data_IF_642899914805
#
_entry.id   IF_642899914805
#
_cell.length_a   1.000
_cell.length_b   1.000
_cell.length_c   1.000
_cell.angle_alpha   90.00
_cell.angle_beta   90.00
_cell.angle_gamma   90.00
#
_symmetry.space_group_name_H-M   'P 1'
#
loop_
_entity.id
_entity.type
_entity.pdbx_description
1 polymer ?
#
# COMPACT_ATOMS: atom_id res chain seq x y z
N UNK A 1 -38.52 -1.56 -40.37
CA UNK A 1 -39.45 -1.91 -38.46
C UNK A 1 -37.76 -1.00 -38.08
N UNK A 2 -38.02 0.15 -37.22
CA UNK A 2 -36.77 0.77 -36.50
C UNK A 2 -36.10 -0.44 -35.76
N UNK A 3 -34.88 -0.37 -36.14
CA UNK A 3 -33.38 -0.66 -35.41
C UNK A 3 -33.58 -0.73 -33.97
N UNK A 4 -33.87 -1.56 -33.18
CA UNK A 4 -33.90 -1.44 -31.72
C UNK A 4 -33.21 -1.99 -31.18
N UNK A 5 -32.21 -1.47 -29.60
CA UNK A 5 -31.54 -2.65 -29.05
C UNK A 5 -31.99 -3.40 -28.19
N UNK A 6 -32.16 -4.91 -28.46
CA UNK A 6 -32.57 -5.92 -27.88
C UNK A 6 -31.80 -7.34 -28.16
N UNK A 7 -31.62 -7.99 -27.12
CA UNK A 7 -31.21 -9.26 -27.10
C UNK A 7 -31.67 -9.74 -29.00
N UNK A 8 -30.54 -10.03 -29.99
CA UNK A 8 -30.49 -10.53 -31.08
C UNK A 8 -30.97 -9.44 -32.30
N UNK A 9 -30.57 -8.25 -32.03
CA UNK A 9 -30.51 -7.41 -32.88
C UNK A 9 -29.47 -7.29 -33.60
N UNK A 10 -29.14 -7.32 -35.07
CA UNK A 10 -28.59 -7.05 -36.00
C UNK A 10 -28.13 -5.95 -36.79
N UNK A 11 -26.53 -5.88 -36.99
CA UNK A 11 -26.86 -4.09 -37.89
C UNK A 11 -25.42 -4.40 -38.83
N UNK A 12 -25.37 -4.33 -40.19
CA UNK A 12 -24.75 -4.14 -41.00
C UNK A 12 -22.73 -4.02 -40.26
N UNK A 13 -22.80 -2.78 -39.97
CA UNK A 13 -21.85 -1.56 -39.79
C UNK A 13 -21.95 -1.57 -37.86
N UNK A 14 -20.33 -1.10 -37.14
CA UNK A 14 -20.74 -0.69 -35.80
C UNK A 14 -21.11 0.74 -36.18
N UNK A 15 -20.93 1.32 -37.31
CA UNK A 15 -21.61 3.00 -37.48
C UNK A 15 -23.15 2.48 -37.18
N UNK A 16 -24.34 1.58 -37.91
CA UNK A 16 -25.24 1.66 -37.76
C UNK A 16 -25.69 1.42 -36.67
N UNK A 17 -25.11 0.13 -35.64
CA UNK A 17 -25.06 -0.19 -34.06
C UNK A 17 -24.90 1.32 -33.73
N UNK A 18 -24.01 2.10 -33.72
CA UNK A 18 -23.64 3.36 -32.94
C UNK A 18 -24.73 4.30 -33.44
N UNK A 19 -25.14 4.21 -34.01
CA UNK A 19 -26.22 5.24 -34.29
C UNK A 19 -27.68 5.01 -33.20
N UNK A 20 -27.73 3.96 -33.40
CA UNK A 20 -28.99 3.18 -32.81
C UNK A 20 -28.55 3.19 -31.41
N UNK A 21 -27.60 2.98 -30.79
CA UNK A 21 -26.48 2.69 -29.54
C UNK A 21 -26.71 4.22 -28.68
N UNK A 22 -26.90 5.23 -29.52
CA UNK A 22 -26.42 6.70 -28.95
C UNK A 22 -27.89 7.14 -28.81
N UNK A 23 -29.36 6.77 -30.12
CA UNK A 23 -30.45 7.24 -29.33
C UNK A 23 -31.23 5.78 -28.51
N UNK A 24 -30.92 4.91 -28.19
CA UNK A 24 -31.34 4.08 -27.26
C UNK A 24 -30.98 4.97 -26.08
N UNK A 25 -29.59 5.27 -25.46
CA UNK A 25 -28.70 5.58 -24.13
C UNK A 25 -29.74 7.05 -23.87
N UNK A 26 -29.80 7.84 -25.33
CA UNK A 26 -30.68 9.23 -25.23
C UNK A 26 -31.72 9.21 -24.26
N UNK A 27 -32.50 7.72 -25.18
CA UNK A 27 -34.16 7.59 -24.82
C UNK A 27 -34.87 7.06 -23.55
N UNK A 28 -33.77 5.87 -22.96
CA UNK A 28 -33.88 5.22 -21.86
C UNK A 28 -32.72 6.20 -20.60
N UNK A 29 -32.14 6.88 -21.28
CA UNK A 29 -31.46 7.82 -20.02
C UNK A 29 -30.13 7.16 -19.27
N UNK A 30 -30.11 5.95 -20.03
CA UNK A 30 -28.97 4.91 -19.38
C UNK A 30 -27.71 5.28 -19.71
N UNK A 31 -26.06 5.04 -19.71
CA UNK A 31 -24.97 5.27 -19.69
C UNK A 31 -23.95 4.27 -19.63
N UNK A 32 -23.89 3.75 -21.08
CA UNK A 32 -22.58 2.91 -21.39
C UNK A 32 -21.48 3.29 -22.05
N UNK A 33 -20.14 2.79 -21.74
CA UNK A 33 -19.23 3.07 -22.13
C UNK A 33 -18.47 1.85 -22.08
N UNK A 34 -17.83 1.95 -23.79
CA UNK A 34 -17.42 0.63 -24.24
C UNK A 34 -15.67 0.61 -23.21
N UNK A 35 -16.09 -1.28 -22.68
CA UNK A 35 -15.28 -1.36 -21.69
C UNK A 35 -13.97 -2.07 -22.17
N UNK A 36 -14.55 -2.86 -23.50
CA UNK A 36 -13.30 -3.44 -23.97
C UNK A 36 -13.92 -4.19 -25.57
N UNK A 37 -12.86 -4.26 -26.52
CA UNK A 37 -13.59 -4.05 -27.72
C UNK A 37 -12.19 -4.96 -28.38
N UNK A 38 -12.57 -5.82 -29.34
CA UNK A 38 -11.21 -6.50 -29.99
C UNK A 38 -11.87 -6.59 -30.99
N UNK A 39 -11.06 -6.05 -32.00
CA UNK A 39 -10.76 -5.88 -33.67
C UNK A 39 -10.16 -7.41 -34.01
N UNK A 40 -10.59 -7.96 -35.86
CA UNK A 40 -10.38 -8.78 -36.13
C UNK A 40 -8.38 -9.06 -36.50
N UNK A 41 -8.33 -8.01 -36.84
CA UNK A 41 -6.66 -7.60 -37.63
C UNK A 41 -5.99 -8.09 -35.82
N UNK A 42 -6.50 -8.03 -34.66
CA UNK A 42 -5.60 -8.16 -33.40
C UNK A 42 -6.38 -9.53 -32.56
N UNK A 43 -7.17 -10.87 -33.74
CA UNK A 43 -7.78 -11.72 -32.75
C UNK A 43 -6.61 -13.15 -32.96
N UNK A 44 -6.06 -13.02 -32.02
CA UNK A 44 -5.57 -14.63 -32.09
C UNK A 44 -6.49 -15.42 -30.99
N UNK A 45 -6.63 -16.52 -31.73
CA UNK A 45 -7.47 -17.54 -31.09
C UNK A 45 -7.42 -17.52 -29.60
N UNK A 46 -5.98 -17.44 -29.22
CA UNK A 46 -5.93 -17.36 -27.79
C UNK A 46 -6.18 -16.39 -26.62
N UNK A 47 -6.12 -15.16 -27.14
CA UNK A 47 -6.00 -13.64 -26.52
C UNK A 47 -7.41 -13.27 -26.51
N UNK A 48 -8.74 -13.52 -27.33
CA UNK A 48 -9.81 -12.93 -26.84
C UNK A 48 -11.02 -14.04 -26.28
N UNK A 49 -10.67 -14.73 -25.15
CA UNK A 49 -11.54 -14.88 -24.27
C UNK A 49 -12.64 -14.04 -23.50
N UNK A 50 -14.07 -14.47 -24.23
CA UNK A 50 -15.12 -13.44 -23.67
C UNK A 50 -16.00 -13.47 -22.41
N UNK A 51 -16.36 -12.92 -21.54
CA UNK A 51 -17.57 -13.53 -20.77
C UNK A 51 -19.07 -14.46 -21.26
N UNK A 52 -18.62 -14.44 -22.25
CA UNK A 52 -19.71 -15.26 -23.25
C UNK A 52 -19.01 -16.68 -24.14
N UNK A 53 -17.86 -16.96 -24.08
CA UNK A 53 -17.09 -17.70 -24.58
C UNK A 53 -16.52 -17.15 -25.79
N UNK A 54 -15.65 -17.67 -26.57
CA UNK A 54 -14.74 -16.94 -27.69
C UNK A 54 -15.45 -16.43 -29.04
N UNK A 55 -14.95 -15.24 -29.12
CA UNK A 55 -15.92 -14.58 -30.38
C UNK A 55 -15.48 -15.47 -31.68
N UNK A 56 -16.76 -14.33 -31.91
CA UNK A 56 -16.48 -15.06 -33.98
C UNK A 56 -15.99 -14.31 -34.41
N UNK A 57 -15.51 -14.37 -35.71
CA UNK A 57 -14.46 -13.51 -36.25
C UNK A 57 -15.05 -13.66 -37.92
N UNK A 58 -15.65 -12.43 -38.58
CA UNK A 58 -15.71 -12.20 -40.37
C UNK A 58 -14.46 -11.65 -40.73
N UNK A 59 -13.78 -11.93 -41.65
CA UNK A 59 -12.93 -11.22 -42.78
C UNK A 59 -13.40 -10.06 -42.86
N UNK A 60 -14.62 -9.13 -43.22
CA UNK A 60 -15.15 -8.10 -43.84
C UNK A 60 -15.32 -7.41 -43.19
N UNK A 61 -15.56 -7.67 -41.66
CA UNK A 61 -15.97 -6.72 -40.01
C UNK A 61 -14.64 -6.00 -39.57
N UNK A 62 -15.26 -4.91 -39.02
CA UNK A 62 -13.93 -4.48 -38.16
C UNK A 62 -13.44 -4.98 -36.44
N UNK A 63 -14.83 -5.44 -35.81
CA UNK A 63 -14.83 -5.77 -34.57
C UNK A 63 -15.11 -7.27 -34.66
N UNK A 64 -14.52 -7.90 -33.90
CA UNK A 64 -14.55 -9.26 -33.55
C UNK A 64 -15.75 -9.52 -31.89
N UNK A 65 -15.97 -8.92 -30.90
CA UNK A 65 -16.96 -8.52 -30.52
C UNK A 65 -16.89 -6.66 -29.77
N UNK A 66 -17.16 -6.13 -28.78
CA UNK A 66 -17.36 -5.31 -27.86
C UNK A 66 -18.49 -5.61 -26.69
N UNK A 67 -17.82 -4.93 -25.29
CA UNK A 67 -18.01 -4.89 -24.10
C UNK A 67 -18.87 -3.78 -24.00
N UNK A 68 -19.66 -3.19 -23.49
CA UNK A 68 -20.25 -1.86 -23.13
C UNK A 68 -20.77 -2.24 -21.63
N UNK A 69 -20.28 -1.37 -20.50
CA UNK A 69 -20.69 -1.64 -19.27
C UNK A 69 -21.13 0.08 -18.86
N UNK A 70 -22.23 -0.52 -17.83
CA UNK A 70 -22.71 0.82 -17.47
C UNK A 70 -21.44 1.99 -16.62
N UNK A 71 -21.47 3.37 -17.26
CA UNK A 71 -21.15 4.29 -16.57
C UNK A 71 -21.75 4.82 -15.05
N UNK A 72 -21.71 5.68 -14.41
CA UNK A 72 -22.25 6.86 -13.89
C UNK A 72 -22.51 7.46 -14.26
N UNK A 73 -24.05 7.97 -15.47
CA UNK A 73 -24.27 9.03 -15.82
C UNK A 73 -25.56 9.86 -14.80
N UNK A 74 -24.05 10.55 -14.17
CA UNK A 74 -24.56 11.39 -13.39
C UNK A 74 -24.62 13.29 -13.93
N UNK A 75 -25.21 13.91 -13.41
CA UNK A 75 -25.01 15.33 -13.55
C UNK A 75 -25.17 15.58 -12.60
N UNK A 76 -23.65 16.66 -11.84
CA UNK A 76 -22.85 16.77 -10.89
C UNK A 76 -22.66 18.63 -10.59
N UNK A 77 -23.49 19.17 -9.83
CA UNK A 77 -23.12 20.79 -9.58
C UNK A 77 -21.98 20.74 -8.73
N UNK A 78 -20.86 21.34 -9.00
CA UNK A 78 -19.96 21.76 -8.30
C UNK A 78 -20.12 22.99 -8.08
N UNK A 79 -19.46 23.38 -6.75
CA UNK A 79 -19.55 24.79 -5.79
C UNK A 79 -19.03 25.82 -6.76
N UNK A 80 -18.01 25.67 -7.81
CA UNK A 80 -17.39 26.88 -8.01
C UNK A 80 -16.91 26.73 -9.60
N UNK A 81 -17.84 25.82 -10.03
CA UNK A 81 -18.02 25.65 -12.05
C UNK A 81 -18.73 24.98 -13.10
N UNK A 82 -20.28 25.03 -12.32
CA UNK A 82 -21.22 24.90 -12.64
C UNK A 82 -21.32 23.42 -13.16
N UNK A 83 -22.76 22.69 -13.91
CA UNK A 83 -22.68 21.20 -13.52
C UNK A 83 -21.57 20.59 -14.62
N UNK A 84 -21.37 19.86 -14.39
CA UNK A 84 -19.96 18.46 -15.02
C UNK A 84 -21.11 17.97 -15.29
N UNK A 85 -20.73 16.84 -16.01
CA UNK A 85 -21.20 15.26 -16.49
C UNK A 85 -20.05 14.34 -15.81
N UNK A 86 -20.16 13.61 -15.31
CA UNK A 86 -19.20 12.31 -15.03
C UNK A 86 -19.29 10.84 -15.65
N UNK A 87 -18.08 10.49 -15.81
CA UNK A 87 -17.93 8.98 -16.89
C UNK A 87 -17.80 7.48 -15.52
N UNK A 88 -17.27 7.52 -14.36
CA UNK A 88 -16.77 6.73 -13.82
C UNK A 88 -17.42 5.88 -13.37
N UNK A 89 -17.06 4.01 -13.39
CA UNK A 89 -18.11 3.41 -13.43
C UNK A 89 -18.66 3.34 -12.08
N UNK A 90 -20.02 2.60 -11.73
CA UNK A 90 -20.74 2.69 -10.14
C UNK A 90 -20.14 0.86 -9.73
N UNK A 91 -19.60 1.53 -8.82
CA UNK A 91 -19.36 -0.42 -8.40
C UNK A 91 -20.60 -1.40 -8.06
N UNK A 92 -20.52 -2.77 -8.48
CA UNK A 92 -21.92 -3.57 -8.80
C UNK A 92 -22.67 -3.14 -9.50
N UNK A 93 -22.31 -2.44 -10.75
CA UNK A 93 -23.62 -2.32 -11.30
C UNK A 93 -23.60 -3.80 -12.54
N UNK A 94 -24.45 -4.09 -12.43
CA UNK A 94 -24.69 -5.10 -13.49
C UNK A 94 -24.80 -4.93 -15.09
N UNK A 95 -25.29 -3.55 -15.14
CA UNK A 95 -25.60 -3.44 -16.48
C UNK A 95 -24.57 -3.56 -17.48
N UNK A 96 -24.80 -4.03 -18.49
CA UNK A 96 -23.69 -4.62 -19.45
C UNK A 96 -24.46 -4.39 -21.04
N UNK A 97 -23.75 -4.54 -21.74
CA UNK A 97 -24.44 -4.93 -23.41
C UNK A 97 -23.19 -5.27 -24.16
N UNK A 98 -23.26 -6.65 -24.53
CA UNK A 98 -22.26 -7.26 -25.29
C UNK A 98 -22.57 -7.59 -26.82
N UNK A 99 -21.89 -7.08 -27.65
CA UNK A 99 -21.96 -6.79 -29.30
C UNK A 99 -21.41 -8.10 -29.50
N UNK A 100 -21.57 -9.06 -30.83
CA UNK A 100 -20.63 -9.73 -31.10
C UNK A 100 -20.49 -9.99 -32.84
N UNK A 101 -19.62 -10.09 -33.30
CA UNK A 101 -19.35 -10.35 -34.87
C UNK A 101 -20.50 -11.39 -35.17
N UNK A 102 -21.09 -12.14 -36.24
CA UNK A 102 -21.61 -12.97 -36.65
C UNK A 102 -20.94 -13.08 -38.41
N UNK A 103 -20.25 -14.63 -37.98
CA UNK A 103 -19.50 -14.55 -39.66
C UNK A 103 -19.86 -15.47 -40.84
N UNK A 104 -21.62 -16.05 -40.75
CA UNK A 104 -22.05 -16.59 -41.74
C UNK A 104 -22.89 -14.84 -42.15
N UNK A 105 -23.55 -14.10 -41.57
CA UNK A 105 -24.36 -13.35 -41.86
C UNK A 105 -23.47 -11.98 -42.04
N UNK A 106 -22.20 -11.44 -41.72
CA UNK A 106 -21.35 -10.78 -42.33
C UNK A 106 -22.03 -8.92 -41.00
N UNK A 107 -22.45 -9.65 -40.13
CA UNK A 107 -23.21 -8.60 -38.88
C UNK A 107 -22.54 -8.25 -37.60
N UNK A 108 -23.17 -7.26 -36.94
CA UNK A 108 -22.78 -7.29 -35.59
C UNK A 108 -24.38 -7.92 -34.83
N UNK A 109 -24.16 -8.45 -34.02
CA UNK A 109 -25.67 -9.11 -33.00
C UNK A 109 -25.26 -8.85 -31.62
N UNK A 110 -26.41 -8.04 -31.07
CA UNK A 110 -26.24 -7.84 -29.42
C UNK A 110 -26.67 -9.33 -29.25
N UNK A 111 -25.59 -9.97 -28.28
CA UNK A 111 -25.89 -11.31 -27.76
C UNK A 111 -26.31 -11.53 -25.94
N UNK A 112 -25.77 -10.38 -25.41
CA UNK A 112 -26.39 -10.18 -24.18
C UNK A 112 -26.58 -8.52 -23.61
N UNK A 113 -27.90 -8.24 -23.44
CA UNK A 113 -28.35 -6.81 -22.50
C UNK A 113 -28.63 -6.83 -21.19
N UNK A 114 -28.10 -6.20 -20.71
CA UNK A 114 -28.24 -6.60 -18.81
C UNK A 114 -29.03 -5.00 -18.60
N UNK A 115 -29.83 -4.45 -18.59
CA UNK A 115 -30.44 -3.37 -18.34
C UNK A 115 -30.68 -2.83 -16.57
N UNK A 116 -30.84 -3.82 -15.89
CA UNK A 116 -30.95 -3.94 -14.43
C UNK A 116 -29.85 -2.71 -13.94
N UNK A 117 -30.18 -1.68 -13.29
CA UNK A 117 -29.38 -0.74 -12.40
C UNK A 117 -29.33 -0.41 -11.08
N UNK A 118 -28.53 -0.90 -10.22
CA UNK A 118 -28.20 -0.77 -8.87
C UNK A 118 -28.29 0.51 -8.38
N UNK A 119 -28.86 1.30 -9.13
CA UNK A 119 -28.66 3.05 -9.07
C UNK A 119 -29.98 3.78 -9.72
N UNK A 120 -30.85 4.73 -9.61
CA UNK A 120 -31.53 5.26 -10.75
C UNK A 120 -30.82 5.65 -11.78
N UNK A 121 -31.71 5.97 -13.22
CA UNK A 121 -30.74 6.01 -14.09
C UNK A 121 -32.25 7.42 -14.92
N UNK A 122 -32.05 8.53 -15.23
CA UNK A 122 -32.62 9.69 -15.17
C UNK A 122 -32.17 11.40 -15.69
N UNK A 123 -32.89 11.87 -16.25
CA UNK A 123 -32.41 13.21 -16.85
C UNK A 123 -32.20 13.87 -15.51
N UNK A 124 -32.72 14.07 -14.95
CA UNK A 124 -33.10 14.69 -13.21
C UNK A 124 -32.30 14.10 -12.09
N UNK A 125 -30.96 13.23 -12.48
CA UNK A 125 -30.94 12.16 -11.10
C UNK A 125 -29.25 12.98 -11.30
N UNK A 126 -29.62 14.39 -10.35
CA UNK A 126 -28.62 15.39 -9.40
C UNK A 126 -27.75 14.76 -8.00
N UNK A 127 -26.89 13.89 -8.31
CA UNK A 127 -26.37 13.52 -6.83
C UNK A 127 -25.54 15.29 -6.41
N UNK A 128 -26.24 15.52 -5.18
CA UNK A 128 -25.10 16.28 -4.18
C UNK A 128 -24.49 15.25 -3.19
N UNK A 129 -23.43 15.58 -3.54
CA UNK A 129 -22.43 15.41 -1.94
C UNK A 129 -23.60 15.14 -0.90
N UNK A 130 -23.59 13.91 -0.72
CA UNK A 130 -24.18 13.93 0.89
C UNK A 130 -23.11 13.91 2.00
N UNK A 131 -24.01 15.34 2.70
CA UNK A 131 -23.42 15.72 3.79
C UNK A 131 -23.59 14.36 4.87
N UNK A 132 -22.50 14.83 5.76
CA UNK A 132 -21.99 14.04 7.01
C UNK A 132 -23.28 14.54 7.58
N UNK A 133 -24.35 13.80 8.35
CA UNK A 133 -24.89 13.35 9.51
C UNK A 133 -24.95 12.00 9.88
N UNK A 134 -25.26 12.16 11.44
CA UNK A 134 -24.62 11.55 12.27
C UNK A 134 -26.13 10.32 12.97
N UNK A 135 -25.27 9.20 13.37
CA UNK A 135 -26.32 8.57 13.92
C UNK A 135 -27.49 7.23 13.55
N UNK A 136 -27.94 5.98 13.59
CA UNK A 136 -27.83 5.49 14.86
C UNK A 136 -27.89 3.76 14.00
N UNK A 137 -27.31 2.75 14.71
CA UNK A 137 -27.73 1.52 14.28
C UNK A 137 -28.61 0.66 14.86
N UNK A 138 -29.56 -0.34 14.14
CA UNK A 138 -30.29 -1.14 14.25
C UNK A 138 -30.96 -1.16 12.88
N UNK A 139 -30.72 -2.64 12.28
CA UNK A 139 -31.51 -3.10 11.22
C UNK A 139 -30.18 -3.26 10.03
N UNK A 140 -29.26 -4.59 9.70
CA UNK A 140 -29.07 -4.67 8.50
C UNK A 140 -27.68 -6.10 9.26
N UNK A 141 -27.65 -6.42 10.58
CA UNK A 141 -27.14 -7.92 10.33
C UNK A 141 -28.30 -8.84 9.23
N UNK A 142 -27.38 -9.72 8.13
CA UNK A 142 -28.00 -10.73 7.39
C UNK A 142 -27.95 -10.28 6.02
N UNK A 143 -26.96 -10.84 5.71
CA UNK A 143 -26.52 -10.33 3.69
C UNK A 143 -25.47 -9.81 3.38
N UNK A 144 -24.01 -9.80 4.13
CA UNK A 144 -23.18 -9.92 2.93
C UNK A 144 -22.17 -10.74 3.46
N UNK A 145 -21.77 -11.85 3.06
CA UNK A 145 -20.70 -12.68 2.89
C UNK A 145 -20.15 -12.75 2.07
N UNK A 146 -19.14 -13.16 1.42
CA UNK A 146 -18.55 -13.35 0.61
C UNK A 146 -18.11 -12.42 -0.86
N UNK A 147 -17.53 -11.20 -0.54
CA UNK A 147 -16.37 -11.14 -1.35
C UNK A 147 -15.02 -9.75 -0.94
N UNK A 148 -14.93 -9.78 0.32
CA UNK A 148 -14.80 -8.98 1.53
C UNK A 148 -13.33 -8.09 1.70
N UNK A 149 -13.51 -6.95 0.92
CA UNK A 149 -12.15 -5.99 1.23
C UNK A 149 -13.04 -5.59 3.01
N UNK A 150 -12.31 -5.47 4.17
CA UNK A 150 -12.62 -4.98 5.11
C UNK A 150 -12.21 -3.98 5.45
N UNK A 151 -13.42 -2.73 5.00
CA UNK A 151 -13.58 -1.77 5.66
C UNK A 151 -13.54 -1.29 6.89
N UNK A 152 -11.70 -1.24 7.85
CA UNK A 152 -11.94 -1.35 9.27
C UNK A 152 -12.46 0.09 9.70
N UNK A 153 -13.50 0.02 10.67
CA UNK A 153 -14.08 1.17 11.00
C UNK A 153 -13.03 1.95 11.91
N UNK A 154 -13.29 3.26 12.55
CA UNK A 154 -11.87 4.02 12.62
C UNK A 154 -11.81 3.78 14.31
N UNK A 155 -12.97 3.63 15.29
CA UNK A 155 -13.31 2.89 16.34
C UNK A 155 -12.67 1.46 16.27
N UNK A 156 -12.53 0.48 15.35
CA UNK A 156 -12.32 -0.85 15.29
C UNK A 156 -10.58 -0.70 15.46
N UNK A 157 -10.19 0.10 14.33
CA UNK A 157 -8.64 0.57 14.44
C UNK A 157 -7.94 0.74 15.81
N UNK A 158 -8.72 2.11 15.86
CA UNK A 158 -8.45 2.42 17.71
C UNK A 158 -7.73 1.45 18.67
N UNK A 159 -8.80 0.38 18.65
CA UNK A 159 -9.33 0.00 19.52
C UNK A 159 -7.72 -1.69 19.35
N UNK A 160 -7.66 -2.03 17.76
CA UNK A 160 -6.39 -2.75 17.38
C UNK A 160 -5.53 -2.00 17.96
N UNK A 161 -4.91 -0.98 17.54
CA UNK A 161 -3.68 0.10 18.00
C UNK A 161 -3.42 -0.11 19.46
N UNK A 162 -4.72 0.08 20.20
CA UNK A 162 -4.21 0.70 21.94
C UNK A 162 -3.54 -1.09 22.26
N UNK A 163 -4.68 -2.44 21.52
CA UNK A 163 -4.24 -3.56 22.14
C UNK A 163 -3.02 -3.92 22.08
N UNK A 164 -1.94 -3.50 20.84
CA UNK A 164 -1.25 -3.98 20.51
C UNK A 164 0.02 -3.68 21.48
N UNK A 165 -0.24 -2.45 22.13
CA UNK A 165 0.97 -1.61 23.28
C UNK A 165 1.40 -2.67 24.50
N UNK A 166 2.51 -3.25 24.89
CA UNK A 166 2.26 -3.40 26.17
C UNK A 166 2.03 -3.28 27.43
N UNK A 167 1.67 -3.50 28.33
CA UNK A 167 1.36 -2.74 29.69
C UNK A 167 2.58 -2.85 30.33
N UNK A 168 2.38 -1.37 30.82
CA UNK A 168 3.78 -1.35 32.11
C UNK A 168 3.51 -1.81 33.36
N UNK A 169 4.27 -2.76 33.42
CA UNK A 169 3.87 -3.68 34.87
C UNK A 169 4.77 -4.14 35.55
N UNK A 170 4.86 -4.28 37.17
CA UNK A 170 6.00 -4.64 37.37
C UNK A 170 6.54 -6.29 37.36
N UNK A 171 6.03 -7.26 36.62
CA UNK A 171 5.67 -8.29 35.93
C UNK A 171 6.79 -8.95 34.55
N UNK A 172 7.16 -8.00 34.05
CA UNK A 172 7.85 -7.49 32.96
C UNK A 172 9.72 -7.47 33.57
N UNK A 173 10.02 -8.41 32.65
CA UNK A 173 12.29 -8.26 32.45
C UNK A 173 11.97 -7.69 31.37
N UNK A 174 13.81 -6.84 31.59
CA UNK A 174 14.43 -6.14 30.34
C UNK A 174 14.34 -7.38 29.06
N UNK A 175 13.73 -6.49 28.38
CA UNK A 175 14.02 -6.86 26.77
C UNK A 175 12.54 -7.58 26.14
N UNK A 176 11.15 -7.75 27.39
CA UNK A 176 10.27 -8.47 27.03
C UNK A 176 9.47 -7.18 26.57
N UNK A 177 9.56 -5.94 26.09
CA UNK A 177 8.74 -5.18 25.65
C UNK A 177 9.73 -4.88 24.30
N UNK A 178 10.91 -5.36 24.21
CA UNK A 178 11.48 -5.42 22.57
C UNK A 178 13.37 -5.29 22.55
N UNK A 179 13.44 -6.13 21.72
CA UNK A 179 15.07 -5.66 21.36
C UNK A 179 15.30 -5.64 19.78
N UNK A 180 15.59 -4.54 19.91
CA UNK A 180 15.16 -4.35 18.48
C UNK A 180 16.81 -4.02 17.96
N UNK A 181 17.32 -4.36 16.77
CA UNK A 181 18.55 -4.28 16.16
C UNK A 181 18.32 -3.44 14.73
N UNK A 182 19.55 -2.69 14.78
CA UNK A 182 19.55 -1.64 14.06
C UNK A 182 20.97 -2.17 12.95
N UNK A 183 20.97 -2.88 11.52
CA UNK A 183 21.48 -2.64 10.54
C UNK A 183 22.10 -1.68 9.62
N UNK A 184 23.08 -0.95 9.80
CA UNK A 184 23.39 0.29 9.13
C UNK A 184 24.27 1.14 9.75
N UNK A 185 24.99 2.18 9.17
CA UNK A 185 26.07 3.53 9.57
C UNK A 185 27.18 2.79 9.08
N UNK A 186 27.51 3.38 7.86
CA UNK A 186 28.50 4.10 7.99
C UNK A 186 29.99 4.89 8.14
N UNK A 187 31.25 5.25 7.62
CA UNK A 187 32.19 6.47 7.79
C UNK A 187 31.39 7.56 7.54
N UNK A 188 30.34 7.84 6.70
CA UNK A 188 29.57 9.23 6.33
C UNK A 188 28.65 9.00 7.52
N UNK A 189 27.78 8.11 7.54
CA UNK A 189 26.38 8.10 7.47
C UNK A 189 25.83 7.62 8.93
N UNK A 190 26.43 8.19 10.73
CA UNK A 190 26.32 8.15 11.62
C UNK A 190 25.07 8.06 11.81
N UNK A 191 24.62 9.13 11.45
CA UNK A 191 22.97 10.46 11.89
C UNK A 191 22.11 9.15 11.83
N UNK A 192 21.74 8.66 10.50
CA UNK A 192 21.00 7.84 10.83
C UNK A 192 20.68 6.57 11.50
N UNK A 193 21.36 5.44 11.82
CA UNK A 193 21.38 4.17 12.41
C UNK A 193 20.77 5.05 13.92
N UNK A 194 21.53 6.09 14.63
CA UNK A 194 21.50 7.14 15.93
C UNK A 194 20.20 7.06 15.76
N UNK A 195 19.76 8.02 14.95
CA UNK A 195 17.88 8.30 14.51
C UNK A 195 16.61 6.85 14.83
N UNK A 196 17.60 5.99 14.32
CA UNK A 196 16.40 4.39 14.49
C UNK A 196 16.58 4.21 15.49
N UNK A 197 17.53 4.33 16.30
CA UNK A 197 17.76 3.25 17.36
C UNK A 197 17.38 4.13 18.52
N UNK A 198 17.56 5.20 18.96
CA UNK A 198 17.43 6.55 19.90
C UNK A 198 15.55 6.26 19.54
N UNK A 199 14.92 6.33 18.49
CA UNK A 199 13.50 6.57 18.45
C UNK A 199 12.90 4.94 18.86
N UNK A 200 13.58 3.75 18.27
CA UNK A 200 13.27 2.77 19.24
C UNK A 200 13.20 2.24 20.46
N UNK A 201 14.38 3.15 21.57
CA UNK A 201 13.97 3.13 22.71
C UNK A 201 12.81 4.17 23.49
N UNK A 202 13.01 5.59 22.63
CA UNK A 202 11.74 6.65 23.18
C UNK A 202 10.36 6.04 22.83
N UNK A 203 10.16 5.06 21.88
CA UNK A 203 8.76 4.44 21.71
C UNK A 203 8.72 3.76 22.84
N UNK A 204 9.59 2.58 23.74
CA UNK A 204 9.67 2.11 24.51
C UNK A 204 9.82 0.24 24.21
N UNK A 205 11.13 0.36 23.48
CA UNK A 205 11.78 -0.79 23.43
C UNK A 205 12.33 -0.82 24.56
N UNK A 206 13.03 -1.98 24.99
CA UNK A 206 13.54 -2.29 26.50
C UNK A 206 15.12 -2.09 25.96
N UNK A 207 15.51 -2.31 24.70
CA UNK A 207 16.88 -2.37 24.31
C UNK A 207 16.79 -2.31 22.82
N UNK A 208 18.35 -1.43 22.54
CA UNK A 208 18.29 -1.15 21.18
C UNK A 208 19.81 -0.89 20.45
N UNK A 209 19.83 -1.93 20.34
CA UNK A 209 21.12 -2.75 19.80
C UNK A 209 21.82 -1.88 17.47
N UNK A 210 22.71 -1.41 17.72
CA UNK A 210 23.42 -0.85 16.44
C UNK A 210 24.57 -1.48 15.87
N UNK A 211 24.09 -2.30 15.03
CA UNK A 211 25.20 -2.75 13.96
C UNK A 211 25.45 -2.16 12.40
N UNK A 212 26.96 -1.80 13.09
CA UNK A 212 27.41 -0.63 11.92
C UNK A 212 29.32 -1.28 11.67
N UNK A 213 29.91 -0.23 11.20
CA UNK A 213 30.80 -0.99 10.32
C UNK A 213 31.92 -0.07 11.80
N UNK A 214 33.28 -0.09 12.11
CA UNK A 214 34.09 -0.12 13.03
C UNK A 214 34.49 1.59 12.82
N UNK A 215 34.60 2.24 11.59
CA UNK A 215 34.61 3.74 11.87
C UNK A 215 32.86 4.29 12.29
N UNK A 216 32.36 3.76 12.47
CA UNK A 216 31.05 4.66 12.90
C UNK A 216 30.65 4.46 14.32
N UNK A 217 31.29 3.17 14.66
CA UNK A 217 30.77 3.34 16.10
C UNK A 217 31.42 4.46 17.16
N UNK A 218 32.63 4.82 17.14
CA UNK A 218 32.67 5.55 18.10
C UNK A 218 31.88 6.75 18.47
N UNK A 219 31.32 7.32 16.90
CA UNK A 219 30.43 8.54 16.66
C UNK A 219 29.23 8.57 17.11
N UNK A 220 28.77 6.98 16.86
CA UNK A 220 27.10 6.70 17.38
C UNK A 220 27.51 6.32 19.24
N UNK A 221 28.41 6.20 19.62
CA UNK A 221 28.36 5.79 20.91
C UNK A 221 28.51 7.27 21.85
N UNK A 222 28.74 8.31 20.83
CA UNK A 222 29.40 9.53 21.64
C UNK A 222 27.85 10.37 21.60
N UNK A 223 26.57 9.27 21.00
CA UNK A 223 25.13 10.37 20.86
C UNK A 223 24.86 10.24 21.99
N UNK A 224 24.61 8.86 22.34
CA UNK A 224 23.84 7.94 23.87
C UNK A 224 24.27 7.37 24.14
N UNK A 225 24.83 7.04 25.51
CA UNK A 225 24.72 6.02 26.24
C UNK A 225 24.47 5.04 26.32
N UNK A 226 23.05 5.10 26.09
CA UNK A 226 22.07 3.83 26.37
C UNK A 226 22.11 3.12 24.75
N UNK A 227 22.13 3.15 24.43
CA UNK A 227 22.24 2.43 22.90
C UNK A 227 23.87 1.63 22.80
N UNK A 228 23.71 0.37 22.67
CA UNK A 228 24.46 -0.95 22.59
C UNK A 228 24.83 -1.34 20.85
N UNK A 229 26.03 -0.28 20.94
CA UNK A 229 26.74 -0.53 19.56
C UNK A 229 27.86 -1.34 19.18
N UNK A 230 28.20 -1.80 18.25
CA UNK A 230 28.60 -3.34 17.69
C UNK A 230 29.56 -3.27 16.57
N UNK A 231 30.65 -2.43 16.68
CA UNK A 231 31.65 -2.51 15.36
C UNK A 231 31.61 -3.81 14.89
N UNK A 232 30.78 -4.50 13.71
CA UNK A 232 31.06 -6.08 13.23
C UNK A 232 30.51 -5.75 12.12
N UNK A 233 30.02 -4.71 11.30
CA UNK A 233 29.72 -5.27 10.01
C UNK A 233 30.74 -5.62 8.69
N UNK A 234 31.73 -4.60 8.80
CA UNK A 234 32.75 -4.91 7.77
C UNK A 234 34.12 -5.49 8.49
N UNK A 235 33.79 -6.67 9.74
CA UNK A 235 34.63 -7.51 10.14
C UNK A 235 34.57 -8.41 9.55
N UNK A 236 36.14 -9.07 9.55
CA UNK A 236 36.21 -10.58 8.44
C UNK A 236 35.21 -11.54 8.82
N UNK A 237 35.01 -11.33 10.17
CA UNK A 237 34.57 -12.62 10.52
C UNK A 237 33.12 -11.96 11.03
N UNK A 238 32.24 -10.88 10.40
CA UNK A 238 31.11 -10.46 10.63
C UNK A 238 29.90 -11.03 10.65
N UNK A 239 29.73 -12.20 9.75
CA UNK A 239 28.43 -12.80 9.57
C UNK A 239 28.24 -13.62 11.31
N UNK A 240 29.58 -14.45 11.37
CA UNK A 240 29.60 -15.02 12.30
C UNK A 240 29.70 -14.18 13.99
N UNK A 241 30.03 -13.33 14.24
CA UNK A 241 29.58 -12.30 15.12
C UNK A 241 28.36 -12.05 15.38
N UNK A 242 27.49 -11.68 14.15
CA UNK A 242 26.35 -11.38 13.86
C UNK A 242 25.08 -12.16 14.34
N UNK A 243 25.61 -13.94 14.12
CA UNK A 243 24.46 -15.04 14.46
C UNK A 243 24.65 -14.91 16.29
N UNK A 244 25.50 -14.63 16.68
CA UNK A 244 25.31 -14.45 18.14
C UNK A 244 24.30 -13.62 19.09
N UNK A 245 24.07 -12.62 17.96
CA UNK A 245 22.71 -11.80 18.49
C UNK A 245 21.38 -11.94 18.27
N UNK A 246 21.36 -12.69 16.72
CA UNK A 246 20.09 -12.58 16.27
C UNK A 246 19.00 -13.45 16.96
N UNK A 247 19.43 -14.34 17.94
CA UNK A 247 18.59 -15.39 18.58
C UNK A 247 18.14 -14.11 19.67
N UNK A 248 18.68 -13.15 19.70
CA UNK A 248 18.18 -12.13 20.68
C UNK A 248 17.24 -11.19 20.35
N UNK A 249 17.75 -10.57 19.34
CA UNK A 249 16.57 -9.70 18.74
C UNK A 249 15.63 -9.98 18.16
N UNK A 250 14.55 -9.40 18.59
CA UNK A 250 12.81 -9.00 18.45
C UNK A 250 12.28 -8.62 16.79
N UNK A 251 13.19 -7.85 16.30
CA UNK A 251 13.14 -7.39 14.85
C UNK A 251 14.24 -6.67 14.76
N UNK A 252 14.97 -6.65 13.19
CA UNK A 252 15.77 -6.00 12.50
C UNK A 252 15.35 -4.70 11.88
N UNK A 253 15.92 -3.38 11.97
CA UNK A 253 15.86 -2.82 10.88
C UNK A 253 17.34 -2.62 9.97
N UNK A 254 17.35 -2.63 8.67
CA UNK A 254 18.04 -2.37 8.02
C UNK A 254 18.03 -1.50 6.80
N UNK A 255 19.16 -0.68 6.96
CA UNK A 255 19.43 -0.03 5.73
C UNK A 255 19.84 1.70 6.42
N UNK A 256 19.40 2.39 7.48
CA UNK A 256 19.66 3.66 7.89
C UNK A 256 21.50 3.55 7.96
N UNK A 257 21.87 4.59 6.70
CA UNK A 257 22.66 4.99 6.68
C UNK A 257 23.70 4.01 6.75
N UNK A 258 22.80 3.06 6.30
CA UNK A 258 24.01 1.45 5.71
C UNK A 258 25.27 1.41 4.96
N UNK A 259 25.34 2.85 3.59
CA UNK A 259 25.96 3.10 2.82
C UNK A 259 25.71 1.87 1.65
N UNK A 260 27.13 2.05 0.64
CA UNK A 260 26.57 0.51 -0.53
C UNK A 260 27.72 0.31 -0.93
N UNK A 261 28.88 0.31 0.17
CA UNK A 261 30.00 -0.65 0.20
C UNK A 261 29.81 -2.27 -0.09
N UNK A 262 30.63 -2.83 -1.24
CA UNK A 262 30.06 -4.01 -1.53
C UNK A 262 30.24 -5.84 -0.56
N UNK A 263 31.50 -4.95 -0.03
CA UNK A 263 31.56 -6.46 1.21
C UNK A 263 30.39 -6.11 2.67
N UNK A 264 30.34 -4.75 2.79
CA UNK A 264 29.33 -4.70 3.86
C UNK A 264 28.05 -5.15 3.20
N UNK A 265 27.40 -4.55 1.82
CA UNK A 265 26.32 -5.39 1.48
C UNK A 265 26.41 -6.88 1.47
N UNK A 266 27.29 -7.47 0.51
CA UNK A 266 27.05 -9.13 0.99
C UNK A 266 27.14 -9.77 2.32
N UNK A 267 27.69 -9.15 3.14
CA UNK A 267 27.71 -9.38 4.99
C UNK A 267 25.94 -9.05 5.51
N UNK A 268 25.39 -8.20 4.88
CA UNK A 268 24.00 -8.13 4.95
C UNK A 268 23.28 -8.61 4.33
N UNK A 269 23.17 -8.88 2.81
CA UNK A 269 22.43 -10.72 2.60
C UNK A 269 22.52 -11.68 2.88
N UNK A 270 23.73 -11.65 3.37
CA UNK A 270 23.74 -13.20 4.27
C UNK A 270 23.34 -12.86 5.70
N UNK A 271 23.06 -12.12 6.14
CA UNK A 271 22.34 -11.80 7.06
C UNK A 271 20.78 -11.48 7.02
N UNK A 272 20.16 -10.90 6.34
CA UNK A 272 19.00 -11.04 5.59
C UNK A 272 18.75 -12.55 5.63
N UNK A 273 19.11 -13.74 4.57
CA UNK A 273 18.82 -14.95 4.19
C UNK A 273 19.23 -15.89 5.71
N UNK A 274 19.94 -15.28 6.84
CA UNK A 274 19.75 -16.02 7.75
C UNK A 274 18.80 -15.74 9.07
N UNK A 275 18.43 -14.09 8.85
CA UNK A 275 16.82 -13.83 9.23
C UNK A 275 15.52 -14.60 8.85
N UNK A 276 15.49 -14.68 7.35
CA UNK A 276 14.30 -15.82 6.29
C UNK A 276 14.20 -16.79 6.98
N UNK A 277 15.67 -17.87 7.38
CA UNK A 277 15.92 -19.00 7.39
C UNK A 277 15.16 -18.96 8.82
N UNK A 278 15.19 -17.99 9.98
CA UNK A 278 14.87 -18.01 11.63
C UNK A 278 13.06 -17.51 12.02
N UNK A 279 12.82 -16.55 10.83
CA UNK A 279 11.62 -15.88 10.76
C UNK A 279 11.96 -14.78 11.26
N UNK A 280 13.00 -14.36 11.67
CA UNK A 280 13.03 -12.98 12.19
C UNK A 280 12.44 -11.61 11.66
N UNK A 281 11.28 -11.27 12.04
CA UNK A 281 11.07 -9.42 11.18
C UNK A 281 12.10 -8.31 10.72
N UNK A 282 11.84 -8.49 9.92
CA UNK A 282 12.60 -7.48 9.37
C UNK A 282 12.25 -5.86 8.98
N UNK A 283 12.12 -4.87 8.78
CA UNK A 283 12.28 -3.78 8.35
C UNK A 283 13.26 -2.86 7.43
N UNK A 284 13.47 -2.85 6.63
CA UNK A 284 14.27 -2.73 5.20
C UNK A 284 13.22 -1.11 4.81
N UNK A 285 14.64 -0.39 5.22
CA UNK A 285 14.90 1.39 4.78
C UNK A 285 15.71 1.84 4.21
N UNK A 286 15.67 2.61 3.40
CA UNK A 286 17.05 3.57 2.74
C UNK A 286 17.97 2.66 1.65
N UNK A 287 18.62 2.62 2.48
CA UNK A 287 19.65 1.67 1.49
C UNK A 287 19.84 0.13 1.51
N UNK A 288 19.08 -0.11 2.89
CA UNK A 288 18.79 -1.51 2.36
C UNK A 288 17.47 -2.07 1.70
N UNK A 289 16.71 -0.87 1.34
CA UNK A 289 16.01 -0.88 -0.32
C UNK A 289 16.77 -0.77 -1.33
N UNK A 290 17.77 0.17 -1.08
CA UNK A 290 18.80 -0.20 -2.49
C UNK A 290 19.44 -1.67 -2.93
N UNK A 291 19.80 -2.36 -1.64
CA UNK A 291 19.88 -3.71 -1.72
C UNK A 291 19.12 -4.55 -2.45
N UNK A 292 17.76 -4.51 -1.32
CA UNK A 292 16.60 -5.61 -1.81
C UNK A 292 16.15 -4.93 -3.71
N UNK A 293 16.28 -3.33 -4.38
CA UNK A 293 16.24 -3.26 -5.43
C UNK A 293 17.05 -3.96 -6.40
N UNK A 294 18.10 -4.42 -5.98
CA UNK A 294 19.32 -5.06 -6.91
C UNK A 294 19.08 -6.61 -6.97
N UNK A 295 18.62 -7.03 -5.39
CA UNK A 295 18.31 -8.63 -5.46
C UNK A 295 17.07 -8.59 -4.23
N UNK A 296 15.74 -8.12 -5.11
CA UNK A 296 14.65 -8.65 -4.74
C UNK A 296 14.06 -10.05 -3.93
N UNK A 297 15.45 -11.29 -4.86
CA UNK A 297 14.75 -12.52 -3.82
C UNK A 297 14.65 -12.67 -2.49
N UNK A 298 16.29 -11.71 -2.09
CA UNK A 298 16.83 -11.75 -0.70
C UNK A 298 15.08 -11.77 0.32
N UNK A 299 13.99 -11.49 0.14
CA UNK A 299 13.07 -10.51 0.84
C UNK A 299 11.57 -11.73 0.10
N UNK A 300 11.18 -12.07 -1.35
CA UNK A 300 10.66 -12.32 -2.32
C UNK A 300 9.91 -13.81 -1.12
N UNK A 301 8.71 -13.52 -0.79
CA UNK A 301 7.94 -14.83 0.12
C UNK A 301 8.26 -14.92 1.29
N UNK A 302 8.92 -13.58 1.92
CA UNK A 302 9.31 -13.01 3.36
C UNK A 302 8.45 -12.89 4.27
N UNK A 303 7.07 -13.09 4.37
CA UNK A 303 6.21 -12.23 4.77
C UNK A 303 6.02 -11.13 6.29
N UNK A 304 7.46 -12.08 6.88
CA UNK A 304 7.69 -10.84 7.84
C UNK A 304 8.61 -9.75 8.14
N UNK A 305 8.24 -9.29 6.98
CA UNK A 305 9.60 -8.20 6.40
C UNK A 305 8.39 -7.27 5.83
N UNK A 306 9.11 -5.91 6.24
CA UNK A 306 8.07 -4.27 5.71
C UNK A 306 9.43 -4.13 4.95
N UNK A 307 8.68 -3.20 3.61
CA UNK A 307 10.06 -2.45 3.40
C UNK A 307 9.34 -1.02 2.83
N UNK A 308 9.72 0.19 3.82
CA UNK A 308 9.70 1.57 3.42
C UNK A 308 9.80 2.31 2.86
N UNK A 309 9.50 2.24 1.44
CA UNK A 309 10.31 2.97 0.41
C UNK A 309 9.93 4.38 0.36
N UNK A 310 10.27 5.26 0.12
CA UNK A 310 10.07 6.48 -0.31
C UNK A 310 9.40 6.71 -2.18
N UNK A 311 8.61 7.94 -2.51
CA UNK A 311 8.26 7.84 -3.76
C UNK A 311 9.38 7.33 -4.90
N UNK A 312 10.10 7.80 -4.94
CA UNK A 312 11.83 7.16 -5.94
C UNK A 312 11.97 5.82 -5.70
N UNK A 313 12.20 5.33 -4.50
CA UNK A 313 12.60 3.94 -4.42
C UNK A 313 11.50 3.10 -4.37
N UNK A 314 10.25 3.66 -3.93
CA UNK A 314 9.13 2.88 -4.41
C UNK A 314 9.45 2.60 -6.18
N UNK A 315 8.85 3.69 -6.95
CA UNK A 315 9.25 3.57 -8.35
C UNK A 315 10.48 2.40 -8.72
N UNK A 316 11.45 2.81 -8.50
CA UNK A 316 12.39 1.67 -8.90
C UNK A 316 12.21 0.31 -8.58
N UNK A 317 11.41 0.31 -7.26
CA UNK A 317 11.39 -1.38 -7.13
C UNK A 317 9.86 -1.83 -7.92
N UNK A 318 9.29 -0.88 -7.39
CA UNK A 318 8.22 -1.53 -8.57
C UNK A 318 8.50 -1.45 -10.31
N UNK A 319 9.10 -0.56 -10.59
CA UNK A 319 9.49 -1.29 -12.42
C UNK A 319 10.43 -1.97 -12.24
N UNK A 320 11.46 -2.06 -11.50
CA UNK A 320 12.31 -3.74 -11.40
C UNK A 320 11.16 -4.87 -11.55
N UNK A 321 9.83 -4.70 -10.26
CA UNK A 321 9.40 -6.09 -10.17
C UNK A 321 8.17 -6.63 -11.35
N UNK A 322 7.48 -5.21 -11.68
CA UNK A 322 6.49 -5.37 -12.23
C UNK A 322 6.57 -4.90 -13.60
N UNK A 323 7.75 -3.81 -13.52
CA UNK A 323 7.86 -3.28 -15.18
C UNK A 323 7.31 -1.60 -15.05
N UNK A 324 7.58 -1.16 -15.90
CA UNK A 324 7.74 0.80 -16.38
C UNK A 324 5.96 0.87 -16.34
N UNK A 325 5.33 2.18 -15.92
CA UNK A 325 3.86 2.24 -16.29
C UNK A 325 3.88 3.90 -16.44
N UNK A 326 2.61 3.88 -17.78
CA UNK A 326 2.43 5.61 -18.15
C UNK A 326 2.18 6.18 -16.68
N UNK A 327 2.49 7.63 -16.38
CA UNK A 327 2.23 8.17 -14.66
C UNK A 327 0.62 8.68 -15.00
N UNK A 328 0.16 8.37 -15.79
CA UNK A 328 -1.37 9.23 -16.50
C UNK A 328 -2.52 8.00 -15.54
N UNK A 329 -2.11 6.43 -14.96
CA UNK A 329 -2.63 5.70 -14.78
C UNK A 329 -2.32 5.21 -12.76
N UNK A 330 -1.89 6.14 -12.69
CA UNK A 330 -1.20 5.61 -11.11
C UNK A 330 -2.37 5.78 -9.58
N UNK A 331 -2.74 4.32 -9.53
CA UNK A 331 -3.49 4.67 -8.44
C UNK A 331 -2.32 4.25 -7.24
N UNK A 332 -1.88 4.67 -6.38
CA UNK A 332 -0.72 4.69 -5.25
C UNK A 332 -1.14 3.06 -4.40
N UNK A 333 -2.43 3.28 -3.63
CA UNK A 333 -3.27 1.98 -3.28
C UNK A 333 -3.24 1.05 -3.69
N UNK A 334 -3.46 1.09 -5.23
CA UNK A 334 -3.62 -0.35 -5.88
C UNK A 334 -2.29 -0.89 -6.52
N UNK A 335 -1.06 0.04 -6.83
CA UNK A 335 0.24 -0.35 -6.98
C UNK A 335 0.76 -0.79 -5.88
N UNK A 336 0.64 -0.63 -4.53
CA UNK A 336 1.55 -0.60 -3.23
C UNK A 336 0.77 -2.14 -2.93
N UNK A 337 -0.25 -2.13 -3.13
CA UNK A 337 -1.42 -3.93 -2.75
C UNK A 337 -0.44 -4.85 -3.86
N UNK A 338 -0.49 -4.17 -5.41
CA UNK A 338 0.21 -5.31 -6.67
C UNK A 338 1.59 -5.73 -6.02
N UNK A 339 2.41 -4.66 -6.02
CA UNK A 339 4.10 -4.64 -5.67
C UNK A 339 4.11 -5.66 -4.28
N UNK A 340 3.25 -5.60 -3.14
CA UNK A 340 3.09 -6.49 -1.89
C UNK A 340 3.04 -7.85 -2.48
N UNK A 341 1.98 -8.11 -3.33
CA UNK A 341 1.55 -9.15 -3.93
C UNK A 341 2.53 -9.67 -4.80
N UNK A 342 3.26 -9.10 -5.39
CA UNK A 342 4.24 -9.56 -6.33
C UNK A 342 5.44 -10.18 -5.82
N UNK A 343 5.69 -9.48 -4.39
CA UNK A 343 6.74 -9.69 -3.66
C UNK A 343 6.44 -10.90 -2.53
N UNK A 344 5.06 -11.30 -2.69
CA UNK A 344 5.03 -12.32 -2.05
C UNK A 344 3.85 -12.31 -0.76
N UNK A 345 3.98 -11.24 -0.28
CA UNK A 345 2.77 -10.94 0.51
C UNK A 345 3.47 -10.29 2.20
N UNK A 346 4.64 -9.51 1.80
CA UNK A 346 5.18 -8.98 2.60
C UNK A 346 4.62 -7.45 2.65
N UNK A 347 4.85 -6.74 3.98
CA UNK A 347 4.37 -5.39 3.59
C UNK A 347 5.23 -4.21 3.14
N UNK A 348 4.48 -3.42 2.31
CA UNK A 348 4.73 -2.64 1.59
C UNK A 348 4.35 -1.10 2.56
N UNK A 349 5.20 -0.26 3.43
CA UNK A 349 5.04 1.33 3.68
C UNK A 349 5.56 2.05 2.90
N UNK A 350 4.75 2.79 1.62
CA UNK A 350 5.21 3.96 0.90
C UNK A 350 5.11 5.02 1.35
N UNK A 351 5.74 5.74 1.19
CA UNK A 351 6.34 6.75 2.23
C UNK A 351 5.90 8.04 1.40
N UNK A 352 4.54 9.00 1.29
CA UNK A 352 4.17 10.12 0.50
C UNK A 352 3.45 11.01 1.43
N UNK A 353 2.49 11.82 0.42
CA UNK A 353 1.87 12.74 1.25
C UNK A 353 0.79 12.26 1.85
N UNK A 354 0.36 11.03 1.92
CA UNK A 354 -0.61 10.17 2.46
C UNK A 354 0.54 9.23 2.36
N UNK A 355 1.02 8.20 3.22
CA UNK A 355 1.95 7.22 3.50
C UNK A 355 0.30 5.52 3.18
N UNK A 356 0.64 5.09 2.31
CA UNK A 356 -0.07 3.93 2.15
C UNK A 356 1.06 2.42 2.30
N UNK A 357 0.14 1.77 3.09
CA UNK A 357 0.64 0.33 3.58
C UNK A 357 -0.40 -1.04 3.26
N UNK A 358 0.55 -2.04 2.89
CA UNK A 358 -0.50 -2.98 2.55
C UNK A 358 0.35 -4.11 2.42
N UNK A 359 -0.07 -5.51 2.48
CA UNK A 359 0.59 -6.62 3.07
C UNK A 359 -0.12 -7.61 1.49
N UNK A 360 -0.40 -6.83 0.26
CA UNK A 360 -1.04 -7.37 -0.67
C UNK A 360 -2.97 -7.71 -0.50
N UNK A 361 -3.50 -8.27 0.68
CA UNK A 361 -4.66 -8.21 1.06
C UNK A 361 -5.42 -6.90 1.60
N UNK A 362 -4.61 -6.46 2.35
CA UNK A 362 -5.55 -5.18 2.94
C UNK A 362 -4.30 -4.21 2.51
N UNK A 363 -5.18 -2.65 2.35
CA UNK A 363 -4.69 -1.53 2.33
C UNK A 363 -4.79 -0.50 3.14
N UNK A 364 -4.39 0.15 4.44
CA UNK A 364 -4.39 0.94 4.62
C UNK A 364 -3.59 2.49 4.62
N UNK A 365 -4.21 3.86 4.35
CA UNK A 365 -3.76 4.71 4.29
C UNK A 365 -4.00 5.59 5.83
N UNK A 366 -2.68 6.21 5.69
CA UNK A 366 -2.77 7.27 7.18
C UNK A 366 -2.27 8.49 6.30
N UNK A 367 -3.61 9.45 6.20
CA UNK A 367 -3.81 10.47 6.10
C UNK A 367 -3.29 11.98 6.47
N UNK A 368 -2.42 11.43 7.97
CA UNK A 368 -3.03 12.63 8.64
C UNK A 368 -1.43 13.64 8.51
N UNK A 369 -2.02 15.26 8.70
CA UNK A 369 -0.98 15.70 8.24
C UNK A 369 0.50 15.87 9.04
N UNK A 370 1.13 15.77 8.70
CA UNK A 370 2.89 16.07 9.30
C UNK A 370 2.82 17.40 9.10
N UNK A 371 4.07 17.92 8.73
CA UNK A 371 4.88 19.10 8.57
C UNK A 371 5.22 18.96 7.07
N UNK A 372 5.54 20.87 7.02
CA UNK A 372 6.19 20.93 5.67
C UNK A 372 7.06 20.93 5.62
N UNK A 373 7.89 20.57 6.25
CA UNK A 373 9.30 20.52 6.49
C UNK A 373 9.71 19.36 6.52
N UNK A 374 10.92 19.29 5.49
CA UNK A 374 11.60 17.94 5.23
C UNK A 374 13.23 17.98 5.02
N UNK A 375 13.28 18.06 7.02
CA UNK A 375 14.60 17.49 7.62
C UNK A 375 14.65 16.42 7.30
N UNK A 376 16.58 15.97 6.83
CA UNK A 376 17.35 14.38 6.94
C UNK A 376 17.01 13.97 8.31
N UNK A 377 16.64 12.77 8.51
CA UNK A 377 16.73 11.97 9.65
C UNK A 377 15.00 11.12 9.85
N UNK A 378 14.11 11.77 9.50
CA UNK A 378 12.55 12.05 9.41
C UNK A 378 12.14 10.55 9.39
N UNK A 379 12.89 10.35 7.85
CA UNK A 379 12.94 8.61 8.04
C UNK A 379 13.45 7.36 8.57
N UNK A 380 14.35 7.87 9.48
CA UNK A 380 15.10 7.03 10.05
C UNK A 380 14.01 6.96 11.53
N UNK A 381 13.59 7.61 12.24
CA UNK A 381 13.03 8.10 13.22
C UNK A 381 11.60 6.81 12.68
N UNK A 382 11.16 7.09 11.48
CA UNK A 382 10.03 6.21 11.32
C UNK A 382 10.27 4.89 11.14
N UNK A 383 11.61 4.13 10.85
CA UNK A 383 12.03 3.31 10.39
C UNK A 383 11.95 2.58 12.48
N UNK A 384 12.76 3.21 12.90
CA UNK A 384 13.28 3.13 14.20
C UNK A 384 11.42 2.59 14.85
N UNK A 385 10.73 3.77 15.11
CA UNK A 385 9.57 3.53 15.50
C UNK A 385 8.75 1.33 15.06
N UNK A 386 9.31 1.93 13.98
CA UNK A 386 8.24 0.63 13.06
C UNK A 386 8.74 -0.77 13.82
N UNK A 387 10.24 -0.92 14.17
CA UNK A 387 10.94 -1.87 14.24
C UNK A 387 10.25 -2.12 15.48
N UNK A 388 9.76 -1.39 16.68
CA UNK A 388 9.25 -1.13 18.06
C UNK A 388 7.76 -1.70 17.33
N UNK A 389 6.87 -0.91 16.83
CA UNK A 389 5.21 -1.28 16.63
C UNK A 389 5.25 -2.94 15.79
N UNK A 390 6.01 -3.21 15.19
CA UNK A 390 5.85 -4.86 14.14
C UNK A 390 6.24 -5.82 15.48
N UNK A 391 7.22 -5.93 16.27
CA UNK A 391 7.48 -6.78 17.08
C UNK A 391 6.27 -6.88 18.32
N UNK A 392 5.40 -5.72 18.67
CA UNK A 392 4.38 -5.49 19.80
C UNK A 392 3.43 -6.49 18.94
N UNK A 393 3.16 -5.79 17.48
CA UNK A 393 1.55 -6.44 16.31
C UNK A 393 1.88 -7.65 16.24
N UNK A 394 3.31 -8.19 16.12
CA UNK A 394 3.35 -9.88 16.02
C UNK A 394 3.51 -10.71 17.56
N UNK A 395 3.85 -10.27 18.47
CA UNK A 395 3.37 -10.53 19.82
C UNK A 395 1.78 -10.98 20.13
N UNK A 396 1.41 -9.69 19.78
CA UNK A 396 -0.05 -9.83 19.98
C UNK A 396 -0.84 -10.82 18.62
N UNK A 397 -0.67 -10.56 17.48
CA UNK A 397 -1.26 -11.41 16.64
C UNK A 397 -0.77 -12.93 17.16
N UNK A 398 0.70 -13.36 17.62
CA UNK A 398 0.59 -14.25 18.00
C UNK A 398 -0.27 -15.04 19.19
N UNK A 399 -0.74 -14.11 20.06
CA UNK A 399 -1.69 -14.48 21.54
C UNK A 399 -3.04 -14.60 20.51
N UNK A 400 -2.77 -14.80 19.38
CA UNK A 400 -4.41 -14.74 18.72
C UNK A 400 -5.21 -13.77 18.89
N UNK A 401 -5.31 -12.85 19.14
CA UNK A 401 -6.33 -11.75 19.28
C UNK A 401 -5.94 -11.20 17.40
N UNK A 402 -7.03 -10.93 17.37
CA UNK A 402 -7.70 -10.19 15.70
C UNK A 402 -7.02 -9.04 15.03
N UNK A 403 -6.32 -8.57 14.97
CA UNK A 403 -5.77 -7.48 13.88
C UNK A 403 -5.81 -7.39 12.94
N UNK A 404 -5.40 -6.86 12.65
CA UNK A 404 -4.98 -5.88 10.99
C UNK A 404 -4.15 -6.29 10.85
N UNK A 405 -3.37 -6.88 9.66
CA UNK A 405 -1.82 -7.61 9.56
C UNK A 405 -1.05 -7.16 9.97
N UNK A 406 0.07 -7.54 10.81
CA UNK A 406 0.82 -6.78 11.87
C UNK A 406 1.69 -6.01 11.40
N UNK A 407 2.45 -6.43 9.72
CA UNK A 407 3.00 -5.29 9.19
C UNK A 407 1.74 -3.78 9.12
N UNK A 408 1.14 -4.03 8.23
CA UNK A 408 -0.15 -3.25 8.22
C UNK A 408 -0.23 -2.29 9.87
N UNK A 409 -0.72 -2.74 10.67
CA UNK A 409 -0.86 -2.27 11.86
C UNK A 409 0.24 -1.38 12.21
N UNK A 410 1.47 -2.39 12.31
CA UNK A 410 3.22 -1.72 12.88
C UNK A 410 3.26 -0.21 11.77
N UNK A 411 3.28 0.00 10.72
CA UNK A 411 3.01 1.06 9.81
C UNK A 411 2.15 1.70 9.88
N UNK A 412 0.74 0.95 10.20
CA UNK A 412 0.19 2.52 10.66
C UNK A 412 0.52 3.52 11.92
N UNK A 413 0.71 2.74 12.77
CA UNK A 413 1.26 3.05 14.53
C UNK A 413 2.32 4.30 13.96
N UNK A 414 3.76 3.22 13.19
CA UNK A 414 4.44 4.21 13.12
C UNK A 414 4.61 6.10 12.35
N UNK A 415 3.83 5.50 11.33
CA UNK A 415 3.39 6.68 10.40
C UNK A 415 2.88 7.62 11.13
N UNK A 416 1.63 7.26 11.95
CA UNK A 416 0.22 8.22 12.92
C UNK A 416 1.88 9.19 13.88
N UNK A 417 2.58 7.81 14.73
CA UNK A 417 3.44 8.45 15.49
C UNK A 417 4.30 9.89 14.69
N UNK A 418 4.93 9.39 13.85
CA UNK A 418 6.00 10.46 13.89
C UNK A 418 5.10 11.59 12.70
N UNK A 419 4.29 11.34 12.40
CA UNK A 419 3.86 12.69 11.87
C UNK A 419 3.34 13.45 12.46
N UNK A 420 2.94 12.57 13.63
CA UNK A 420 2.31 13.84 15.07
C UNK A 420 3.63 14.47 15.84
N UNK A 421 4.75 13.70 15.93
CA UNK A 421 6.00 13.98 16.26
C UNK A 421 6.62 15.69 15.39
N UNK A 422 6.75 15.32 14.39
CA UNK A 422 6.99 16.36 13.04
C UNK A 422 6.33 17.31 13.13
N UNK A 423 4.60 17.37 13.36
CA UNK A 423 3.94 18.50 13.60
C UNK A 423 4.15 19.43 14.67
N UNK A 424 4.56 18.29 16.16
CA UNK A 424 4.41 19.34 17.08
C UNK A 424 6.22 19.99 17.07
N UNK A 425 7.02 19.22 16.28
CA UNK A 425 8.72 19.47 16.28
C UNK A 425 8.25 21.06 15.63
N UNK A 426 7.49 21.18 14.44
CA UNK A 426 7.43 22.08 13.63
C UNK A 426 6.31 23.47 14.18
N UNK A 427 5.60 22.86 15.11
CA UNK A 427 5.06 24.09 15.31
C UNK A 427 5.55 24.76 16.59
N UNK A 428 7.13 24.18 17.39
CA UNK A 428 7.65 24.76 18.17
C UNK A 428 8.82 25.49 17.72
N UNK A 429 9.48 24.92 15.76
CA UNK A 429 10.50 25.12 16.01
C UNK A 429 10.80 25.87 14.04
N UNK A 430 9.49 25.49 13.43
CA UNK A 430 8.72 26.48 12.31
C UNK A 430 10.33 25.74 11.11
N UNK A 431 10.64 26.90 10.42
CA UNK A 431 11.70 26.60 9.70
C UNK A 431 12.84 25.87 9.95
N UNK A 432 13.57 26.01 10.76
CA UNK A 432 14.56 25.78 11.61
C UNK A 432 14.58 24.26 12.42
N UNK A 433 13.31 23.37 12.51
CA UNK A 433 13.14 22.18 12.53
C UNK A 433 14.25 21.09 11.98
N UNK A 434 14.87 20.51 12.80
CA UNK A 434 15.64 19.26 12.41
C UNK A 434 14.83 18.33 13.03
N UNK A 435 15.82 16.79 12.58
CA UNK A 435 15.46 15.44 13.45
C UNK A 435 15.40 15.05 14.53
N UNK A 436 16.73 16.13 15.34
CA UNK A 436 16.49 15.67 16.81
C UNK A 436 15.60 16.85 17.46
N UNK A 437 14.63 17.27 16.74
CA UNK A 437 13.43 18.34 17.62
C UNK A 437 12.39 17.00 17.11
N UNK A 438 11.90 16.31 16.55
CA UNK A 438 11.08 15.39 16.60
C UNK A 438 11.49 14.38 18.10
N UNK A 439 12.78 13.85 18.95
CA UNK A 439 12.50 13.10 19.66
C UNK A 439 12.24 13.79 20.76
N UNK A 440 12.17 14.95 21.29
CA UNK A 440 11.35 14.98 22.49
C UNK A 440 9.63 15.03 22.56
N UNK A 441 9.01 15.15 21.09
CA UNK A 441 7.70 14.70 21.11
C UNK A 441 7.30 13.77 20.75
N UNK A 442 8.13 12.40 21.07
CA UNK A 442 7.66 10.63 21.20
C UNK A 442 6.60 10.37 22.19
N UNK A 443 7.17 10.90 23.24
CA UNK A 443 6.15 10.31 24.58
C UNK A 443 4.76 10.77 24.53
N UNK A 444 4.65 12.17 24.61
CA UNK A 444 3.49 13.38 24.05
C UNK A 444 2.25 12.78 22.98
N UNK A 445 3.62 12.43 22.00
CA UNK A 445 2.73 11.98 20.42
C UNK A 445 2.25 10.36 20.82
N UNK A 446 2.93 9.70 21.60
CA UNK A 446 2.56 8.26 21.74
C UNK A 446 1.57 8.49 22.37
N UNK A 447 1.34 9.30 23.87
CA UNK A 447 0.52 8.97 24.55
C UNK A 447 -0.70 9.65 24.13
N UNK A 448 -1.00 11.13 23.40
CA UNK A 448 -1.74 11.48 22.69
C UNK A 448 -2.98 10.54 21.52
N UNK A 449 -2.19 9.65 21.05
CA UNK A 449 -2.78 8.61 19.70
C UNK A 449 -3.08 7.25 20.56
N UNK A 450 -2.35 6.80 21.53
CA UNK A 450 -2.48 5.15 21.82
C UNK A 450 -2.40 4.95 23.13
N UNK A 451 -2.43 5.72 24.23
CA UNK A 451 -3.12 5.67 25.72
C UNK A 451 -4.37 6.17 25.97
#
# INVERSE_FOLDING_TARGET
MAETIYIGAMFKSFFDFNQVFKEYCKRTHQVFVMQKSVKIQNANRKTAQTPLGKPHYAEQLVYAYILFGCVRGGIHKSSSKGIRKTTSHKSGCEAMMYVRGDREKGILEIRKLVTDHNHPTGPDVTYRKADRIRKNPQKKKDQAQQSSGRTVGVTELQTMVKSVIPPLTNDLHKGQAGRIGIIGGCQEYTGAPYFSAITALKVGADLSHVFCTKEAAPVIKSYSPELIVHPILDHVNALAEFEKWLPRLHTLVVGPGLGRDPEVLKTVSSVIQNCKARGIPLVIDADGLFLITESPELVVSYTNTMLTPNVVEFQRLFDKMIGERPAQNQDLAADTKLLAQCMGNLTILQKGSEDIISDGNTVIMCSTDGCPRRCGGQGDLLSGSTGVFYNWALKKSADGTAILGPGVLAGYMACRLIRECSRRAFTSNGRSMVASDLIPHIHQSFDDIFV
#
